data_IF_506192644596
#
_entry.id   IF_506192644596
#
_cell.length_a   1.000
_cell.length_b   1.000
_cell.length_c   1.000
_cell.angle_alpha   90.00
_cell.angle_beta   90.00
_cell.angle_gamma   90.00
#
_symmetry.space_group_name_H-M   'P 1'
#
loop_
_entity.id
_entity.type
_entity.pdbx_description
1 polymer ?
#
# COMPACT_ATOMS: atom_id res chain seq x y z
N UNK A 1 8.83 -9.71 1.46
CA UNK A 1 7.43 -10.36 2.01
C UNK A 1 6.71 -11.10 0.89
N UNK A 2 5.27 -12.17 0.65
CA UNK A 2 5.10 -12.25 -0.42
C UNK A 2 3.46 -11.56 0.14
N UNK A 3 2.97 -11.52 -1.52
CA UNK A 3 1.78 -11.01 -1.72
C UNK A 3 0.78 -11.74 -0.81
N UNK A 4 0.31 -12.99 -0.93
CA UNK A 4 -0.13 -14.01 -0.29
C UNK A 4 0.11 -13.27 1.26
N UNK A 5 0.80 -13.08 1.96
CA UNK A 5 1.68 -13.06 3.38
C UNK A 5 0.88 -11.69 3.51
N UNK A 6 0.92 -10.85 2.74
CA UNK A 6 0.48 -8.93 2.97
C UNK A 6 -1.34 -9.50 2.84
N UNK A 7 -1.77 -10.44 2.39
CA UNK A 7 -3.23 -10.33 2.04
C UNK A 7 -3.98 -10.85 3.62
N UNK A 8 -2.93 -12.19 3.64
CA UNK A 8 -3.53 -12.58 5.07
C UNK A 8 -3.65 -11.49 6.48
N UNK A 9 -2.22 -11.01 6.53
CA UNK A 9 -1.74 -10.23 7.51
C UNK A 9 -3.10 -8.89 7.56
N UNK A 10 -3.72 -8.37 6.24
CA UNK A 10 -4.67 -7.58 5.94
C UNK A 10 -6.08 -7.96 6.70
N UNK A 11 -6.24 -9.33 6.21
CA UNK A 11 -7.92 -10.49 6.82
C UNK A 11 -7.71 -10.49 8.05
N UNK A 12 -6.54 -10.90 8.64
CA UNK A 12 -6.15 -10.99 9.94
C UNK A 12 -6.70 -9.41 11.04
N UNK A 13 -5.69 -8.45 10.38
CA UNK A 13 -6.29 -6.75 10.66
C UNK A 13 -7.72 -7.02 10.71
N UNK A 14 -8.53 -6.51 9.56
CA UNK A 14 -9.80 -6.87 9.50
C UNK A 14 -10.94 -7.29 10.58
N UNK A 15 -10.39 -8.80 10.88
CA UNK A 15 -10.96 -9.49 11.50
C UNK A 15 -10.81 -9.39 13.24
N UNK A 16 -9.96 -8.49 13.52
CA UNK A 16 -9.40 -8.43 14.74
C UNK A 16 -10.28 -7.08 14.91
N UNK A 17 -10.19 -6.38 13.60
CA UNK A 17 -11.16 -4.86 13.83
C UNK A 17 -12.66 -5.48 14.26
N UNK A 18 -13.18 -6.59 13.28
CA UNK A 18 -14.49 -6.80 13.06
C UNK A 18 -14.96 -7.47 14.94
N UNK A 19 -14.06 -7.95 15.59
CA UNK A 19 -13.75 -8.17 17.04
C UNK A 19 -13.90 -7.30 17.92
N UNK A 20 -13.65 -5.52 17.35
CA UNK A 20 -13.38 -4.70 18.42
C UNK A 20 -12.59 -4.23 18.86
N UNK A 21 -11.37 -4.94 18.50
CA UNK A 21 -10.27 -4.53 18.62
C UNK A 21 -9.90 -3.79 17.42
N UNK A 22 -9.46 -1.98 17.33
CA UNK A 22 -9.17 -1.10 16.35
C UNK A 22 -7.78 -1.42 16.25
N UNK A 23 -7.34 -2.04 15.35
CA UNK A 23 -5.90 -2.51 14.48
C UNK A 23 -5.52 -1.49 13.32
N UNK A 24 -7.40 -1.41 13.15
CA UNK A 24 -7.03 -0.75 11.66
C UNK A 24 -8.13 0.65 11.31
N UNK A 25 -7.76 1.29 10.61
CA UNK A 25 -9.51 2.34 10.02
C UNK A 25 -9.84 1.62 8.76
N UNK A 26 -10.98 1.18 8.86
CA UNK A 26 -11.65 0.63 7.91
C UNK A 26 -11.18 -0.52 7.14
N UNK A 27 -10.95 -0.55 5.82
CA UNK A 27 -9.94 -1.73 5.16
C UNK A 27 -8.82 -0.97 4.29
N UNK A 28 -8.20 -0.17 4.74
CA UNK A 28 -7.09 1.03 4.83
C UNK A 28 -5.70 0.13 5.20
N UNK A 29 -4.79 0.14 4.09
CA UNK A 29 -3.60 -0.96 5.12
C UNK A 29 -2.15 -0.01 4.83
N UNK A 30 -1.04 -0.08 5.55
CA UNK A 30 -0.44 1.07 5.76
C UNK A 30 1.02 0.23 5.27
N UNK A 31 1.19 0.09 4.00
CA UNK A 31 2.14 -0.49 3.58
C UNK A 31 3.78 -0.07 3.64
N UNK A 32 4.80 -0.88 3.88
CA UNK A 32 6.04 0.28 3.41
C UNK A 32 6.41 0.63 2.35
N UNK A 33 6.68 1.71 1.87
CA UNK A 33 6.98 1.78 0.30
C UNK A 33 7.72 0.66 -0.66
N UNK A 34 8.69 -0.03 0.04
CA UNK A 34 9.55 -0.72 -0.31
C UNK A 34 8.76 -2.28 -0.73
N UNK A 35 8.06 -3.00 0.43
CA UNK A 35 7.52 -3.88 -0.13
C UNK A 35 6.39 -3.67 -0.98
N UNK A 36 5.57 -2.31 -0.75
CA UNK A 36 4.63 -2.07 -1.60
C UNK A 36 4.83 -2.13 -2.94
N UNK A 37 6.00 -1.45 -3.75
CA UNK A 37 6.84 -1.85 -4.68
C UNK A 37 7.40 -2.94 -5.03
N UNK A 38 7.72 -4.35 -4.58
CA UNK A 38 8.24 -5.31 -4.11
C UNK A 38 6.41 -6.12 -5.23
N UNK A 39 5.49 -6.13 -4.20
CA UNK A 39 4.34 -6.65 -4.41
C UNK A 39 3.84 -6.17 -5.83
N UNK A 40 3.89 -4.62 -6.49
CA UNK A 40 3.32 -4.16 -7.21
C UNK A 40 4.38 -3.85 -8.55
N UNK A 41 5.29 -4.83 -8.50
CA UNK A 41 6.31 -5.10 -9.81
C UNK A 41 6.03 -6.42 -9.56
N UNK A 42 6.14 -7.18 -9.20
CA UNK A 42 6.09 -8.66 -8.70
C UNK A 42 4.65 -9.49 -9.65
N UNK A 43 3.65 -8.37 -8.98
CA UNK A 43 2.32 -8.68 -9.31
C UNK A 43 1.60 -7.96 -10.46
N UNK A 44 2.44 -7.10 -11.31
CA UNK A 44 2.34 -6.23 -12.31
C UNK A 44 0.53 -5.95 -12.44
N UNK A 45 0.51 -5.29 -10.71
CA UNK A 45 -0.57 -4.11 -10.30
C UNK A 45 -0.54 -2.95 -10.49
N UNK A 46 -1.67 -2.29 -11.03
CA UNK A 46 -1.93 -0.51 -11.17
C UNK A 46 -2.31 0.04 -9.94
N UNK A 47 -1.28 0.94 -10.59
CA UNK A 47 -1.69 1.80 -8.86
C UNK A 47 -2.18 3.36 -8.84
N UNK A 48 -2.77 3.99 -8.05
CA UNK A 48 -3.14 5.25 -7.89
C UNK A 48 -2.08 6.03 -7.45
N UNK A 49 -1.80 7.06 -8.07
CA UNK A 49 -0.93 7.93 -7.32
C UNK A 49 -1.77 9.60 -6.99
N UNK A 50 -1.90 9.57 -5.69
CA UNK A 50 -2.68 11.06 -5.33
C UNK A 50 -1.40 11.66 -4.72
N UNK A 51 -1.30 13.06 -5.31
CA UNK A 51 -0.58 14.29 -4.20
C UNK A 51 -1.18 14.50 -3.08
N UNK A 52 0.14 14.57 -2.09
CA UNK A 52 -0.71 15.08 -0.64
C UNK A 52 0.11 16.16 -0.38
N UNK A 53 -0.67 17.33 0.55
CA UNK A 53 0.59 18.25 1.32
C UNK A 53 1.79 17.86 1.61
N UNK A 54 2.90 19.11 1.40
CA UNK A 54 4.35 19.13 2.54
C UNK A 54 4.98 17.93 1.07
N UNK A 55 4.30 17.83 -0.30
CA UNK A 55 5.33 17.63 -1.28
C UNK A 55 5.74 15.84 -1.00
N UNK A 56 4.58 15.32 -0.62
CA UNK A 56 4.51 13.73 -0.70
C UNK A 56 3.35 13.15 -1.59
N UNK A 57 3.18 12.32 -1.97
CA UNK A 57 2.67 11.21 -2.74
C UNK A 57 2.21 9.88 -2.02
N UNK A 58 0.71 9.82 -2.34
CA UNK A 58 0.24 8.89 -1.98
C UNK A 58 -0.10 8.06 -2.95
N UNK A 59 0.51 6.85 -2.66
CA UNK A 59 0.22 5.55 -3.90
C UNK A 59 -0.75 4.49 -3.02
N UNK A 60 -1.41 3.97 -4.19
CA UNK A 60 -2.72 2.87 -3.58
C UNK A 60 -3.06 1.84 -4.43
N UNK A 61 -3.14 0.78 -4.20
CA UNK A 61 -3.39 0.02 -4.82
C UNK A 61 -4.67 -0.97 -4.49
N UNK A 62 -5.83 -1.41 -4.96
CA UNK A 62 -6.90 -1.94 -4.29
C UNK A 62 -6.70 -3.53 -4.55
N UNK A 63 -6.86 -4.83 -4.07
CA UNK A 63 -6.59 -6.05 -3.76
C UNK A 63 -7.71 -7.09 -2.56
N UNK A 64 -8.32 -7.70 -3.54
CA UNK A 64 -8.67 -8.45 -2.43
C UNK A 64 -9.79 -7.85 -1.63
N UNK A 65 -10.74 -6.65 -1.60
CA UNK A 65 -11.17 -5.84 -0.63
C UNK A 65 -10.44 -5.05 -0.09
N UNK A 66 -8.99 -4.98 -0.38
CA UNK A 66 -8.66 -3.98 0.70
C UNK A 66 -7.89 -2.95 -0.34
N UNK A 67 -7.66 -1.69 0.70
CA UNK A 67 -6.94 -0.73 -0.19
C UNK A 67 -5.70 -0.44 0.51
N UNK A 68 -4.80 -0.99 -0.30
CA UNK A 68 -3.06 -0.75 0.29
C UNK A 68 -2.72 0.36 -0.11
N UNK A 69 -2.16 1.58 1.07
CA UNK A 69 -1.51 2.59 0.34
C UNK A 69 0.08 2.67 0.84
N UNK A 70 0.46 3.76 0.69
CA UNK A 70 2.17 3.79 0.81
C UNK A 70 1.80 5.76 0.96
N UNK A 71 2.84 6.39 1.28
CA UNK A 71 3.15 7.26 1.29
C UNK A 71 4.70 7.81 1.26
N UNK A 72 4.85 8.24 0.10
CA UNK A 72 6.65 8.54 -0.08
C UNK A 72 6.79 9.99 -0.65
N UNK A 73 7.98 10.50 -0.10
CA UNK A 73 8.41 11.80 -0.85
C UNK A 73 8.50 12.04 -2.09
N UNK A 74 7.53 12.90 -3.00
CA UNK A 74 8.31 13.08 -4.44
C UNK A 74 9.29 12.64 -5.57
N UNK A 75 10.79 13.45 -4.40
CA UNK A 75 12.02 12.95 -5.19
C UNK A 75 12.03 11.48 -4.88
N UNK A 76 11.47 10.99 -3.72
CA UNK A 76 12.04 9.73 -3.91
C UNK A 76 10.77 8.20 -4.41
N UNK A 77 9.72 8.81 -4.58
CA UNK A 77 8.90 8.33 -6.18
C UNK A 77 9.64 8.86 -7.32
N UNK A 78 10.30 10.11 -7.56
CA UNK A 78 10.52 10.09 -8.60
C UNK A 78 11.64 8.93 -9.27
N UNK A 79 12.77 8.77 -8.01
CA UNK A 79 14.01 7.89 -8.21
C UNK A 79 13.17 6.75 -8.62
N UNK A 80 12.26 6.17 -7.64
CA UNK A 80 11.60 4.34 -7.81
C UNK A 80 10.68 4.33 -9.05
N UNK A 81 10.21 5.33 -9.68
CA UNK A 81 9.38 5.18 -10.48
C UNK A 81 9.30 5.83 -11.90
N UNK A 82 10.41 6.69 -11.98
CA UNK A 82 10.92 7.26 -13.51
C UNK A 82 12.35 7.37 -14.03
N UNK A 83 12.62 6.61 -13.00
CA UNK A 83 14.22 6.02 -13.71
C UNK A 83 13.66 4.97 -14.49
N UNK A 84 12.75 4.46 -14.90
CA UNK A 84 12.94 3.79 -16.20
C UNK A 84 11.79 3.64 -17.50
N UNK A 85 12.51 5.56 -17.75
CA UNK A 85 11.75 5.62 -19.00
C UNK A 85 12.62 6.34 -19.92
#
# INVERSE_FOLDING_TARGET
MTLEQLVKHAQAAKAANDNGISVMWGNEVLVNPQVFLEILEANNLSRTVNPVPGGNVQLKFELGGFKYFTIVNTKTYAQMFEKTA
#
